data_IF_830759657392
#
_entry.id   IF_830759657392
#
_cell.length_a   1.000
_cell.length_b   1.000
_cell.length_c   1.000
_cell.angle_alpha   90.00
_cell.angle_beta   90.00
_cell.angle_gamma   90.00
#
_symmetry.space_group_name_H-M   'P 1'
#
loop_
_entity.id
_entity.type
_entity.pdbx_description
1 polymer ?
#
# COMPACT_ATOMS: atom_id res chain seq x y z
N UNK A 1 -43.54 -27.34 35.09
CA UNK A 1 -42.84 -26.88 32.99
C UNK A 1 -42.72 -25.97 33.29
N UNK A 2 -41.69 -25.11 33.31
CA UNK A 2 -41.53 -23.38 33.06
C UNK A 2 -40.42 -23.08 33.35
N UNK A 3 -39.11 -24.09 33.76
CA UNK A 3 -37.63 -23.57 33.67
C UNK A 3 -36.90 -23.60 32.51
N UNK A 4 -37.01 -24.25 31.59
CA UNK A 4 -36.33 -25.11 30.37
C UNK A 4 -36.02 -24.29 28.87
N UNK A 5 -36.50 -23.37 29.62
CA UNK A 5 -36.35 -21.88 27.69
C UNK A 5 -35.51 -20.82 28.12
N UNK A 6 -34.84 -20.44 29.29
CA UNK A 6 -33.81 -19.92 29.07
C UNK A 6 -32.59 -19.93 29.62
N UNK A 7 -31.91 -21.13 29.25
CA UNK A 7 -30.71 -21.07 29.00
C UNK A 7 -29.79 -21.47 27.98
N UNK A 8 -30.76 -21.08 26.73
CA UNK A 8 -29.78 -21.22 25.09
C UNK A 8 -29.48 -19.92 24.83
N UNK A 9 -29.75 -18.66 24.98
CA UNK A 9 -28.95 -17.73 24.81
C UNK A 9 -28.41 -16.72 25.46
N UNK A 10 -26.89 -17.33 26.28
CA UNK A 10 -26.05 -16.38 26.22
C UNK A 10 -24.78 -17.68 26.47
N UNK A 11 -24.84 -18.12 24.47
CA UNK A 11 -23.36 -18.12 24.34
C UNK A 11 -22.44 -16.60 24.08
N UNK A 12 -22.05 -16.40 24.97
CA UNK A 12 -21.03 -15.45 25.42
C UNK A 12 -19.98 -15.08 23.90
N UNK A 13 -20.19 -13.93 23.63
CA UNK A 13 -19.62 -13.63 22.32
C UNK A 13 -17.99 -13.69 22.35
N UNK A 14 -17.78 -14.14 23.39
CA UNK A 14 -15.94 -15.30 23.14
C UNK A 14 -15.97 -16.31 22.74
N UNK A 15 -17.27 -16.99 22.38
CA UNK A 15 -17.23 -17.99 21.76
C UNK A 15 -17.47 -18.13 20.26
N UNK A 16 -17.44 -16.77 19.52
CA UNK A 16 -16.99 -16.88 18.49
C UNK A 16 -15.56 -17.20 17.41
N UNK A 17 -15.37 -17.63 16.53
CA UNK A 17 -14.08 -17.78 16.07
C UNK A 17 -13.66 -16.40 16.00
N UNK A 18 -12.45 -15.71 16.09
CA UNK A 18 -12.60 -13.88 15.83
C UNK A 18 -12.21 -13.85 14.27
N UNK A 19 -12.37 -15.07 13.32
CA UNK A 19 -12.33 -14.54 12.36
C UNK A 19 -13.57 -14.39 11.71
N UNK A 20 -14.70 -14.89 12.27
CA UNK A 20 -16.11 -14.94 12.07
C UNK A 20 -16.84 -14.12 12.66
N UNK A 21 -16.39 -13.11 12.98
CA UNK A 21 -16.59 -11.78 13.47
C UNK A 21 -16.89 -10.91 12.33
N UNK A 22 -17.56 -9.98 12.31
CA UNK A 22 -18.13 -8.24 11.63
C UNK A 22 -17.89 -7.53 12.52
N UNK A 23 -16.90 -7.54 13.16
CA UNK A 23 -16.46 -6.18 14.05
C UNK A 23 -16.16 -4.97 13.18
N UNK A 24 -15.13 -5.48 11.98
CA UNK A 24 -14.49 -4.44 10.96
C UNK A 24 -15.68 -3.17 10.26
N UNK A 25 -15.05 -2.32 10.50
CA UNK A 25 -15.77 -0.90 9.60
C UNK A 25 -15.85 -1.18 8.12
N UNK A 26 -16.86 -1.20 7.13
CA UNK A 26 -16.98 -2.08 6.50
C UNK A 26 -16.80 -0.99 5.10
N UNK A 27 -17.33 0.46 5.42
CA UNK A 27 -17.60 1.60 4.38
C UNK A 27 -16.05 1.82 3.33
N UNK A 28 -16.68 1.34 1.89
CA UNK A 28 -15.48 0.86 0.86
C UNK A 28 -14.77 -0.19 0.43
N UNK A 29 -15.53 -1.15 1.56
CA UNK A 29 -15.06 -2.73 1.12
C UNK A 29 -16.02 -3.58 0.09
N UNK A 30 -15.51 -4.13 -0.80
CA UNK A 30 -16.74 -5.29 -1.33
C UNK A 30 -16.62 -6.53 -1.16
N UNK A 31 -17.63 -7.10 -1.69
CA UNK A 31 -18.31 -8.65 -1.59
C UNK A 31 -16.93 -9.45 -1.67
N UNK A 32 -16.32 -10.19 -0.28
CA UNK A 32 -15.18 -11.05 -0.31
C UNK A 32 -14.39 -10.26 0.43
N UNK A 33 -13.81 -8.74 0.36
CA UNK A 33 -13.32 -8.54 1.43
C UNK A 33 -13.26 -8.59 2.94
N UNK A 34 -12.71 -8.38 4.13
CA UNK A 34 -12.28 -8.89 4.87
C UNK A 34 -13.51 -7.89 6.22
N UNK A 35 -13.98 -8.54 6.92
CA UNK A 35 -14.82 -8.19 7.57
C UNK A 35 -14.44 -8.26 9.27
N UNK A 36 -13.56 -8.57 9.63
CA UNK A 36 -13.20 -8.65 10.88
C UNK A 36 -11.48 -8.28 11.28
N UNK A 37 -11.57 -7.62 12.28
CA UNK A 37 -10.02 -6.72 13.05
C UNK A 37 -9.16 -8.06 12.95
N UNK A 38 -9.40 -9.25 13.31
CA UNK A 38 -8.36 -10.16 13.67
C UNK A 38 -7.98 -10.45 11.89
N UNK A 39 -8.70 -10.78 10.87
CA UNK A 39 -8.22 -10.95 9.56
C UNK A 39 -7.67 -9.80 8.97
N UNK A 40 -7.94 -8.46 9.39
CA UNK A 40 -7.04 -7.41 8.72
C UNK A 40 -5.69 -7.14 9.39
N UNK A 41 -5.75 -7.65 10.72
CA UNK A 41 -4.16 -7.96 11.78
C UNK A 41 -3.22 -9.00 10.57
N UNK A 42 -4.18 -10.32 10.14
CA UNK A 42 -3.58 -11.01 9.72
C UNK A 42 -2.87 -10.91 8.62
N UNK A 43 -3.67 -10.44 7.83
CA UNK A 43 -3.35 -9.96 6.59
C UNK A 43 -2.25 -9.11 6.04
N UNK A 44 -2.09 -8.06 7.16
CA UNK A 44 -1.33 -6.79 7.12
C UNK A 44 0.41 -7.54 7.62
N UNK A 45 0.39 -8.54 8.81
CA UNK A 45 1.46 -9.47 9.36
C UNK A 45 1.76 -10.37 7.67
N UNK A 46 0.98 -11.09 7.07
CA UNK A 46 1.30 -11.62 5.83
C UNK A 46 1.87 -11.08 4.88
N UNK A 47 1.08 -9.57 4.18
CA UNK A 47 2.07 -8.51 3.44
C UNK A 47 3.53 -8.25 3.75
N UNK A 48 3.22 -7.77 5.18
CA UNK A 48 4.78 -7.72 5.64
C UNK A 48 5.92 -9.03 5.77
N UNK A 49 5.39 -10.10 5.75
CA UNK A 49 6.23 -11.31 5.96
C UNK A 49 6.89 -11.17 4.18
N UNK A 50 6.01 -10.97 3.28
CA UNK A 50 6.06 -11.35 1.78
C UNK A 50 7.27 -10.34 1.65
N UNK A 51 6.98 -9.01 1.51
CA UNK A 51 7.58 -7.75 0.94
C UNK A 51 8.95 -7.84 1.79
N UNK A 52 9.18 -8.76 2.40
CA UNK A 52 11.10 -8.57 2.66
C UNK A 52 11.26 -7.31 3.10
N UNK A 53 10.70 -6.64 4.19
CA UNK A 53 10.89 -5.56 4.99
C UNK A 53 11.34 -3.95 3.63
N UNK A 54 10.21 -4.21 2.69
CA UNK A 54 10.47 -3.19 1.81
C UNK A 54 9.23 -2.45 1.27
N UNK A 55 8.22 -2.77 2.29
CA UNK A 55 6.61 -2.37 2.57
C UNK A 55 6.37 -1.07 3.40
N UNK A 56 5.95 -0.23 3.40
CA UNK A 56 5.63 0.75 4.16
C UNK A 56 3.93 0.88 4.99
N UNK A 57 3.78 1.28 5.84
CA UNK A 57 2.24 0.95 6.41
C UNK A 57 1.35 2.22 5.29
N UNK A 58 1.95 3.29 4.48
CA UNK A 58 0.91 4.07 3.41
C UNK A 58 0.70 3.16 2.39
N UNK A 59 1.79 2.41 1.62
CA UNK A 59 1.69 1.49 0.89
C UNK A 59 0.60 0.33 0.89
N UNK A 60 0.75 -0.48 2.39
CA UNK A 60 -0.10 -1.26 2.76
C UNK A 60 -1.73 -0.64 3.10
N UNK A 61 -2.00 -0.10 3.26
CA UNK A 61 -3.45 1.01 3.78
C UNK A 61 -3.97 1.68 2.14
N UNK A 62 -3.34 1.92 1.09
CA UNK A 62 -3.68 2.54 -0.30
C UNK A 62 -3.80 1.44 -0.69
N UNK A 63 -3.12 0.23 -0.62
CA UNK A 63 -3.57 -0.84 -1.47
C UNK A 63 -4.55 -1.68 -0.68
N UNK A 64 -4.91 -1.79 0.56
CA UNK A 64 -6.36 -2.17 0.66
C UNK A 64 -7.25 -1.34 0.31
N UNK A 65 -7.43 0.01 0.21
CA UNK A 65 -8.22 0.59 -0.43
C UNK A 65 -8.44 0.53 -1.23
N UNK A 66 -7.44 0.71 -2.33
CA UNK A 66 -7.53 0.63 -3.95
C UNK A 66 -8.38 -0.92 -4.07
N UNK A 67 -7.79 -1.12 -3.47
CA UNK A 67 -8.28 -3.10 -3.79
C UNK A 67 -9.39 -3.60 -3.11
N UNK A 68 -10.37 -2.28 -2.18
CA UNK A 68 -11.38 -2.34 -1.50
C UNK A 68 -11.80 -3.69 -0.80
N UNK A 69 -10.29 -4.10 0.20
CA UNK A 69 -9.87 -5.31 0.32
C UNK A 69 -10.59 -4.86 1.95
N UNK A 70 -10.02 -3.93 2.55
CA UNK A 70 -10.53 -3.89 3.90
C UNK A 70 -10.92 -2.47 4.10
N UNK A 71 -11.32 -1.36 5.01
CA UNK A 71 -11.57 -0.05 5.36
C UNK A 71 -9.92 0.29 5.77
N UNK A 72 -9.64 1.37 4.93
CA UNK A 72 -8.54 2.16 5.50
C UNK A 72 -8.13 2.79 6.97
N UNK A 73 -9.21 3.00 7.38
CA UNK A 73 -9.35 3.51 9.34
C UNK A 73 -8.77 2.12 9.73
N UNK A 74 -9.39 0.89 9.68
CA UNK A 74 -9.24 -0.76 10.18
C UNK A 74 -7.66 -0.66 9.52
N UNK A 75 -7.16 -0.67 8.80
CA UNK A 75 -5.86 -0.86 8.26
C UNK A 75 -5.03 0.10 9.24
N UNK A 76 -4.95 1.58 9.38
CA UNK A 76 -3.88 1.72 10.03
C UNK A 76 -4.07 1.55 11.39
N UNK A 77 -5.49 1.32 12.13
CA UNK A 77 -5.25 0.93 13.37
C UNK A 77 -4.56 -0.50 13.58
N UNK A 78 -4.94 -1.48 12.51
CA UNK A 78 -4.02 -2.55 12.89
C UNK A 78 -3.28 -2.66 13.03
N UNK A 79 -1.97 -1.88 11.69
CA UNK A 79 -1.07 -1.46 11.86
C UNK A 79 -0.19 -0.87 12.94
N UNK A 80 -0.64 0.32 13.46
CA UNK A 80 -0.89 0.81 14.88
C UNK A 80 -0.98 0.00 16.28
N UNK A 81 -1.49 -1.17 16.25
CA UNK A 81 -1.82 -1.91 16.93
C UNK A 81 -0.61 -3.18 17.32
N UNK A 82 -0.27 -3.55 15.84
CA UNK A 82 0.92 -4.70 15.50
C UNK A 82 2.35 -3.48 16.01
N UNK A 83 1.95 -2.88 15.49
CA UNK A 83 3.40 -1.91 16.02
C UNK A 83 3.76 -1.63 17.84
N UNK A 84 2.17 -1.08 18.64
CA UNK A 84 2.37 -1.18 19.74
C UNK A 84 2.65 -1.96 20.24
N UNK A 85 2.20 -3.56 20.21
CA UNK A 85 2.43 -4.56 20.61
C UNK A 85 3.51 -5.70 19.99
N UNK A 86 4.97 -4.63 19.75
CA UNK A 86 5.71 -4.97 19.23
C UNK A 86 6.18 -6.33 17.66
N UNK A 87 4.56 -6.45 17.60
CA UNK A 87 4.58 -7.86 16.25
C UNK A 87 5.18 -7.14 15.13
N UNK A 88 4.32 -6.09 14.64
CA UNK A 88 5.60 -4.87 13.82
C UNK A 88 6.29 -4.66 14.07
N UNK A 89 7.74 -4.17 13.65
CA UNK A 89 8.23 -3.28 14.11
C UNK A 89 7.98 -2.28 12.76
N UNK A 90 8.93 -1.15 12.86
CA UNK A 90 8.64 0.19 12.34
C UNK A 90 9.74 1.07 12.29
N UNK A 91 10.54 1.32 11.31
CA UNK A 91 11.79 2.33 11.24
C UNK A 91 11.19 3.72 11.00
N UNK A 92 12.27 4.44 10.83
CA UNK A 92 12.46 5.85 10.11
C UNK A 92 11.34 5.98 9.05
N UNK A 93 11.93 5.38 8.60
CA UNK A 93 11.22 5.36 6.75
C UNK A 93 10.04 5.12 6.50
N UNK A 94 9.03 4.49 7.63
CA UNK A 94 7.73 3.95 7.69
C UNK A 94 8.02 2.72 7.30
N UNK A 95 9.09 1.65 6.86
CA UNK A 95 9.15 0.26 6.59
C UNK A 95 8.82 -0.70 7.84
N UNK A 96 7.92 -1.65 7.64
CA UNK A 96 7.49 -2.31 8.70
C UNK A 96 8.39 -3.72 8.43
N UNK A 97 8.57 -4.70 9.58
CA UNK A 97 9.24 -5.61 9.44
C UNK A 97 8.75 -6.83 10.43
N UNK A 98 8.82 -7.85 10.19
CA UNK A 98 9.16 -8.77 11.06
C UNK A 98 9.94 -9.06 11.79
N UNK A 99 9.76 -10.19 13.17
CA UNK A 99 10.26 -11.13 13.32
C UNK A 99 10.74 -12.21 12.65
N UNK A 100 12.04 -13.05 12.60
CA UNK A 100 11.79 -14.27 12.13
C UNK A 100 10.67 -15.42 12.72
N UNK A 101 11.02 -15.17 14.26
CA UNK A 101 9.81 -16.12 14.45
C UNK A 101 8.49 -15.81 14.34
N UNK A 102 7.76 -14.34 14.25
CA UNK A 102 6.76 -14.05 13.73
C UNK A 102 6.00 -14.18 12.24
N UNK A 103 7.25 -14.21 11.48
CA UNK A 103 6.93 -14.75 10.29
C UNK A 103 6.55 -15.94 10.37
N UNK A 104 6.99 -16.98 11.08
CA UNK A 104 6.72 -18.29 11.24
C UNK A 104 5.47 -18.86 11.69
N UNK A 105 5.08 -17.75 12.46
CA UNK A 105 3.67 -17.77 13.00
C UNK A 105 2.37 -17.20 12.29
N UNK A 106 3.02 -15.99 10.78
CA UNK A 106 2.37 -15.91 10.03
C UNK A 106 2.04 -16.91 8.60
N UNK A 107 2.88 -17.83 8.70
CA UNK A 107 2.68 -18.85 7.87
C UNK A 107 1.78 -20.48 8.12
N UNK A 108 1.38 -20.06 9.49
CA UNK A 108 0.66 -20.83 10.30
C UNK A 108 -0.67 -20.80 10.12
N UNK A 109 -0.87 -19.36 10.08
CA UNK A 109 -2.05 -18.70 10.15
C UNK A 109 -3.14 -18.00 9.18
N UNK A 110 -1.96 -17.87 7.81
CA UNK A 110 -2.38 -17.28 6.56
C UNK A 110 -3.23 -18.14 5.80
N UNK A 111 -3.71 -19.51 5.65
CA UNK A 111 -4.50 -20.07 5.39
C UNK A 111 -5.93 -19.84 5.56
N UNK A 112 -5.66 -19.38 6.95
CA UNK A 112 -7.19 -18.47 7.25
C UNK A 112 -7.41 -17.37 6.42
N UNK A 113 -7.03 -16.82 5.99
CA UNK A 113 -7.19 -15.63 4.18
C UNK A 113 -7.44 -16.25 3.45
N UNK A 114 -8.53 -16.02 2.89
CA UNK A 114 -8.75 -16.48 1.37
C UNK A 114 -7.47 -16.47 0.83
N UNK A 115 -7.04 -17.21 -0.40
CA UNK A 115 -6.26 -16.50 -1.60
C UNK A 115 -6.06 -16.18 -2.28
N UNK A 116 -7.39 -15.43 -2.78
CA UNK A 116 -7.63 -14.13 -3.88
C UNK A 116 -7.01 -12.91 -2.90
N UNK A 117 -7.84 -12.60 -1.48
CA UNK A 117 -7.63 -11.74 -0.83
C UNK A 117 -5.99 -11.85 -0.68
N UNK A 118 -4.83 -12.98 -0.14
CA UNK A 118 -3.85 -12.93 -0.06
C UNK A 118 -2.86 -12.21 -1.36
N UNK A 119 -2.93 -12.90 -2.51
CA UNK A 119 -2.67 -12.70 -3.99
C UNK A 119 -2.81 -11.12 -4.13
N UNK A 120 -3.63 -10.78 -3.95
CA UNK A 120 -4.64 -9.49 -4.70
C UNK A 120 -4.03 -8.76 -4.10
N UNK A 121 -3.68 -8.68 -2.65
CA UNK A 121 -3.02 -7.46 -1.46
C UNK A 121 -1.18 -7.31 -1.96
N UNK A 122 -0.71 -8.19 -2.48
CA UNK A 122 0.59 -8.42 -2.68
C UNK A 122 0.84 -7.95 -4.16
N UNK A 123 0.17 -8.18 -4.80
CA UNK A 123 0.14 -7.72 -6.44
C UNK A 123 -0.58 -6.07 -5.89
N UNK A 124 -1.02 -5.82 -5.77
CA UNK A 124 -1.51 -4.25 -5.43
C UNK A 124 -0.55 -3.25 -4.50
N UNK A 125 0.46 -3.93 -3.60
CA UNK A 125 1.75 -3.21 -2.93
C UNK A 125 2.54 -3.12 -3.83
N UNK A 126 3.09 -4.52 -4.48
CA UNK A 126 4.06 -4.39 -5.66
C UNK A 126 3.94 -3.01 -6.80
N UNK A 127 2.84 -2.97 -7.12
CA UNK A 127 2.03 -2.31 -8.17
C UNK A 127 2.16 -1.08 -7.63
N UNK A 128 2.03 -0.32 -6.09
CA UNK A 128 1.90 0.77 -5.70
C UNK A 128 3.48 1.17 -5.55
N UNK A 129 4.09 0.28 -5.03
CA UNK A 129 5.76 0.31 -4.85
C UNK A 129 6.44 0.83 -6.14
N UNK A 130 5.65 0.25 -7.46
CA UNK A 130 6.49 0.09 -8.87
C UNK A 130 6.23 1.86 -9.01
N UNK A 131 5.41 1.99 -8.75
CA UNK A 131 4.32 3.18 -9.15
C UNK A 131 5.15 4.67 -8.65
N UNK A 132 5.06 4.04 -7.09
CA UNK A 132 6.28 5.61 -6.23
C UNK A 132 7.68 5.27 -6.76
N UNK A 133 8.68 4.47 -6.96
CA UNK A 133 9.89 4.09 -7.16
C UNK A 133 10.08 4.97 -8.89
N UNK A 134 9.06 4.22 -10.02
CA UNK A 134 8.79 5.07 -10.90
C UNK A 134 8.57 6.91 -10.85
N UNK A 135 7.71 7.44 -9.76
CA UNK A 135 7.45 9.06 -9.77
C UNK A 135 8.81 9.37 -9.27
N UNK A 136 9.63 8.30 -8.19
CA UNK A 136 11.09 8.89 -8.19
C UNK A 136 12.21 9.05 -8.69
N UNK A 137 12.09 8.24 -9.30
CA UNK A 137 13.32 7.88 -10.67
C UNK A 137 13.21 9.16 -11.51
N UNK A 138 11.34 9.41 -12.53
CA UNK A 138 11.32 9.85 -13.09
C UNK A 138 10.35 11.46 -13.02
N UNK A 139 11.42 12.73 -12.58
CA UNK A 139 11.02 13.53 -12.37
C UNK A 139 11.05 14.70 -13.18
N UNK A 140 10.23 15.69 -13.22
CA UNK A 140 10.03 17.15 -13.99
C UNK A 140 9.78 18.29 -12.98
N UNK A 141 10.31 19.20 -12.64
CA UNK A 141 10.47 20.35 -12.16
C UNK A 141 10.14 21.64 -13.42
N UNK A 142 9.12 22.79 -13.29
CA UNK A 142 9.15 23.80 -13.64
C UNK A 142 9.74 24.94 -12.96
N UNK A 143 10.40 25.90 -13.35
CA UNK A 143 11.26 26.78 -12.77
C UNK A 143 10.95 28.05 -13.60
N UNK A 144 10.55 29.06 -13.17
CA UNK A 144 10.06 30.65 -13.85
C UNK A 144 11.70 30.96 -14.02
N UNK A 145 11.60 31.80 -14.94
CA UNK A 145 13.13 32.47 -15.43
C UNK A 145 13.04 33.89 -15.12
N UNK A 146 12.29 34.63 -15.22
CA UNK A 146 11.71 36.12 -15.61
C UNK A 146 11.37 36.14 -17.17
N UNK A 147 11.79 35.50 -17.45
CA UNK A 147 11.69 35.26 -19.42
C UNK A 147 10.81 34.35 -19.90
N UNK A 148 10.15 33.51 -18.75
CA UNK A 148 9.27 32.36 -19.43
C UNK A 148 9.66 31.07 -18.52
N UNK A 149 9.70 29.88 -18.79
CA UNK A 149 9.74 28.49 -17.98
C UNK A 149 10.54 27.81 -18.43
N UNK A 150 11.60 27.18 -17.33
CA UNK A 150 12.23 26.09 -17.62
C UNK A 150 11.88 25.04 -17.02
N UNK A 151 11.76 23.67 -17.75
CA UNK A 151 11.68 22.38 -17.61
C UNK A 151 12.58 22.04 -17.55
N UNK A 152 12.87 21.21 -16.46
CA UNK A 152 14.09 20.08 -16.31
C UNK A 152 13.36 19.31 -15.84
N UNK A 153 14.18 18.16 -16.66
CA UNK A 153 13.54 16.50 -16.88
C UNK A 153 14.60 15.57 -16.33
N UNK A 154 14.51 14.52 -15.65
CA UNK A 154 15.01 13.50 -15.24
C UNK A 154 14.53 12.46 -14.90
N UNK A 155 15.47 11.17 -15.59
CA UNK A 155 15.78 9.86 -15.73
C UNK A 155 17.00 9.34 -14.39
N UNK A 156 16.64 8.76 -13.54
CA UNK A 156 17.45 8.29 -12.65
C UNK A 156 17.08 6.72 -12.61
N UNK A 157 18.06 5.90 -12.05
CA UNK A 157 17.46 5.11 -11.57
C UNK A 157 18.86 4.82 -9.60
N UNK A 158 18.17 3.97 -9.12
CA UNK A 158 19.11 4.57 -7.84
C UNK A 158 20.21 5.69 -7.44
N UNK A 159 21.30 5.63 -7.81
CA UNK A 159 22.43 6.39 -7.73
C UNK A 159 22.80 6.76 -9.26
N UNK A 160 22.39 6.70 -10.61
CA UNK A 160 22.76 7.11 -11.72
C UNK A 160 21.78 7.34 -12.16
N UNK A 161 21.95 9.14 -12.92
CA UNK A 161 21.30 9.99 -13.67
C UNK A 161 21.50 9.18 -15.27
N UNK A 162 20.56 9.02 -15.86
CA UNK A 162 20.39 8.72 -16.97
C UNK A 162 20.47 9.80 -18.28
N UNK A 163 19.25 10.61 -17.59
CA UNK A 163 19.18 11.72 -18.18
C UNK A 163 18.68 12.87 -17.73
N UNK A 164 19.18 13.99 -17.97
CA UNK A 164 19.33 15.08 -17.04
C UNK A 164 18.58 16.05 -18.60
N UNK A 165 17.43 17.00 -18.78
CA UNK A 165 17.19 17.36 -19.81
C UNK A 165 16.24 18.82 -19.87
N UNK A 166 16.98 19.79 -19.97
CA UNK A 166 16.35 21.37 -19.83
C UNK A 166 15.74 22.26 -21.16
N UNK A 167 14.08 22.55 -21.05
CA UNK A 167 13.54 22.53 -22.13
C UNK A 167 13.03 23.91 -21.57
N UNK A 168 12.98 25.04 -22.54
CA UNK A 168 12.84 26.01 -22.29
C UNK A 168 11.04 26.02 -22.69
N UNK A 169 10.20 26.99 -21.88
CA UNK A 169 8.41 27.08 -22.77
C UNK A 169 8.40 29.13 -22.11
N UNK A 170 7.69 29.54 -23.41
CA UNK A 170 7.37 30.71 -22.95
C UNK A 170 6.25 31.04 -21.99
N UNK A 171 5.33 30.10 -22.07
CA UNK A 171 4.74 30.50 -21.16
C UNK A 171 3.86 28.82 -20.01
N UNK A 172 3.35 29.10 -18.76
CA UNK A 172 3.24 27.88 -18.10
C UNK A 172 2.64 26.86 -18.59
N UNK A 173 1.50 26.87 -19.59
CA UNK A 173 0.78 25.82 -20.22
C UNK A 173 1.84 25.20 -21.22
N UNK A 174 2.54 25.93 -21.59
CA UNK A 174 3.13 25.15 -22.17
C UNK A 174 4.46 24.21 -21.66
N UNK A 175 4.97 24.38 -20.62
CA UNK A 175 5.91 24.36 -19.82
C UNK A 175 4.83 22.69 -18.77
N UNK A 176 4.05 22.73 -18.47
CA UNK A 176 2.82 21.71 -17.74
C UNK A 176 2.79 20.96 -19.10
N UNK A 177 2.41 21.37 -20.09
CA UNK A 177 1.80 20.53 -21.19
C UNK A 177 3.50 19.54 -21.34
N UNK A 178 4.80 20.38 -21.68
CA UNK A 178 6.14 19.23 -21.50
C UNK A 178 5.98 18.44 -20.71
N UNK A 179 5.94 18.91 -19.15
CA UNK A 179 6.25 17.94 -17.94
C UNK A 179 5.24 16.96 -18.23
N UNK A 180 3.67 16.52 -18.44
CA UNK A 180 2.42 16.23 -18.20
C UNK A 180 3.10 14.78 -19.54
N UNK A 181 3.75 15.00 -20.79
CA UNK A 181 4.19 14.03 -21.74
C UNK A 181 4.74 13.84 -21.20
N UNK A 182 6.10 13.96 -20.47
CA UNK A 182 7.30 13.41 -20.12
C UNK A 182 6.68 12.30 -18.89
N UNK A 183 6.34 13.08 -17.99
CA UNK A 183 5.75 11.89 -16.94
C UNK A 183 5.02 10.97 -17.66
N UNK A 184 4.00 10.90 -18.34
CA UNK A 184 3.34 9.93 -19.08
C UNK A 184 4.11 8.74 -19.24
N UNK A 185 5.51 9.11 -20.37
CA UNK A 185 6.22 8.01 -21.01
C UNK A 185 7.49 8.20 -21.00
N UNK A 186 8.15 8.56 -20.06
CA UNK A 186 10.05 9.18 -19.82
C UNK A 186 10.45 8.25 -20.36
N UNK A 187 10.40 6.62 -20.62
CA UNK A 187 11.08 6.23 -21.25
C UNK A 187 11.24 6.32 -22.63
N UNK A 188 10.11 6.27 -23.43
CA UNK A 188 9.89 7.01 -24.89
C UNK A 188 10.54 8.10 -25.02
N UNK A 189 10.56 9.20 -24.14
CA UNK A 189 11.46 10.26 -24.37
C UNK A 189 13.03 9.76 -24.36
N UNK A 190 13.36 9.65 -23.51
CA UNK A 190 14.58 8.72 -23.96
C UNK A 190 15.00 7.81 -25.04
N UNK A 191 14.16 6.94 -25.09
CA UNK A 191 14.43 6.27 -26.56
C UNK A 191 14.67 7.24 -28.03
N UNK A 192 13.48 7.71 -27.63
CA UNK A 192 13.93 8.80 -29.04
C UNK A 192 14.86 9.87 -29.36
N UNK A 193 15.56 10.00 -28.10
CA UNK A 193 16.92 10.59 -27.97
C UNK A 193 17.84 10.18 -28.37
N UNK A 194 18.17 8.56 -28.07
CA UNK A 194 19.17 7.86 -28.35
C UNK A 194 19.12 7.09 -29.94
N UNK A 195 17.85 7.09 -30.45
CA UNK A 195 17.91 6.32 -31.50
C UNK A 195 18.62 7.30 -32.63
#
# INVERSE_FOLDING_TARGET
>A
MADNEKELNIKSENEIDPRLRFDAFMAGVKDGGLRSVSSISVLVCYIVANMDGRVTDEVIIEAMDEGMIANHFEVADAISKLVKGNTVKKDENGVLTLSDKDKSLVELIERDLPLTVREKSIKLCQKIMAKETFKRENKAEICENGKGYTVKLYISDNDIDYMELKLYAATKDQAEMIKDKFITNPILVYDNLIS
#
